data_IF_712427411160
#
_entry.id   IF_712427411160
#
_cell.length_a   1.000
_cell.length_b   1.000
_cell.length_c   1.000
_cell.angle_alpha   90.00
_cell.angle_beta   90.00
_cell.angle_gamma   90.00
#
_symmetry.space_group_name_H-M   'P 1'
#
loop_
_entity.id
_entity.type
_entity.pdbx_description
1 polymer ?
#
# COMPACT_ATOMS: atom_id res chain seq x y z
N UNK A 1 -12.76 -6.51 -21.38
CA UNK A 1 -13.32 -7.70 -22.45
C UNK A 1 -14.82 -7.72 -21.99
N UNK A 2 -15.19 -8.55 -21.09
CA UNK A 2 -17.21 -8.49 -20.84
C UNK A 2 -17.57 -7.37 -20.73
N UNK A 3 -16.76 -6.66 -19.59
CA UNK A 3 -17.98 -5.55 -19.34
C UNK A 3 -17.73 -4.35 -20.64
N UNK A 4 -16.80 -4.49 -21.32
CA UNK A 4 -17.20 -3.51 -22.79
C UNK A 4 -17.97 -3.92 -23.52
N UNK A 5 -18.37 -5.43 -23.22
CA UNK A 5 -19.38 -6.07 -24.02
C UNK A 5 -20.65 -5.82 -23.86
N UNK A 6 -20.52 -5.86 -22.70
CA UNK A 6 -21.92 -5.12 -22.02
C UNK A 6 -22.52 -3.70 -22.45
N UNK A 7 -21.67 -2.91 -22.05
CA UNK A 7 -21.27 -1.63 -22.38
C UNK A 7 -21.58 -0.88 -23.71
N UNK A 8 -21.56 -1.79 -24.57
CA UNK A 8 -21.67 -1.72 -26.05
C UNK A 8 -22.57 -2.15 -27.14
N UNK A 9 -23.28 -3.13 -25.72
CA UNK A 9 -24.83 -3.71 -25.94
C UNK A 9 -25.96 -3.19 -25.63
N UNK A 10 -25.98 -1.83 -24.77
CA UNK A 10 -26.82 -1.22 -23.96
C UNK A 10 -27.63 -0.62 -24.78
N UNK A 11 -27.82 -0.14 -25.94
CA UNK A 11 -28.86 0.35 -27.23
C UNK A 11 -29.48 -0.80 -27.09
N UNK A 12 -30.82 -0.89 -27.39
CA UNK A 12 -31.53 -1.35 -27.63
C UNK A 12 -32.72 -1.27 -28.70
N UNK A 13 -32.40 -1.85 -29.86
CA UNK A 13 -33.81 -1.07 -30.52
C UNK A 13 -34.97 -1.63 -30.29
N UNK A 14 -35.94 -0.40 -30.43
CA UNK A 14 -37.12 -0.83 -30.86
C UNK A 14 -37.85 -1.60 -28.92
N UNK A 15 -38.52 -2.55 -28.82
CA UNK A 15 -38.91 -3.21 -27.74
C UNK A 15 -38.08 -4.82 -27.13
N UNK A 16 -37.21 -5.15 -28.39
CA UNK A 16 -36.16 -6.62 -28.09
C UNK A 16 -35.65 -6.11 -29.51
N UNK A 17 -33.87 -5.90 -29.36
CA UNK A 17 -33.12 -5.65 -30.25
C UNK A 17 -32.35 -7.41 -30.53
N UNK A 18 -32.46 -7.22 -31.47
CA UNK A 18 -31.79 -8.77 -32.13
C UNK A 18 -30.30 -8.30 -32.18
N UNK A 19 -29.64 -9.30 -31.87
CA UNK A 19 -28.13 -9.25 -31.51
C UNK A 19 -27.82 -8.78 -30.01
N UNK A 20 -27.73 -7.61 -29.64
CA UNK A 20 -27.16 -7.22 -28.41
C UNK A 20 -27.98 -7.57 -27.18
N UNK A 21 -29.15 -8.12 -27.25
CA UNK A 21 -29.77 -8.49 -26.66
C UNK A 21 -29.49 -9.85 -26.11
N UNK A 22 -28.83 -10.64 -26.94
CA UNK A 22 -28.27 -11.86 -27.19
C UNK A 22 -26.90 -12.20 -26.70
N UNK A 23 -26.06 -10.95 -26.98
CA UNK A 23 -24.43 -11.31 -26.26
C UNK A 23 -24.63 -10.79 -25.13
N UNK A 24 -26.00 -10.71 -24.23
CA UNK A 24 -25.48 -9.96 -23.06
C UNK A 24 -25.29 -11.19 -21.89
N UNK A 25 -26.36 -12.47 -22.59
CA UNK A 25 -26.39 -13.63 -21.74
C UNK A 25 -25.62 -14.24 -20.83
N UNK A 26 -24.78 -14.63 -21.93
CA UNK A 26 -23.02 -15.41 -21.83
C UNK A 26 -22.27 -14.25 -21.15
N UNK A 27 -22.33 -13.12 -21.37
CA UNK A 27 -21.36 -11.77 -21.52
C UNK A 27 -21.40 -11.83 -19.55
N UNK A 28 -22.72 -11.36 -19.00
CA UNK A 28 -23.56 -10.85 -17.95
C UNK A 28 -22.72 -12.24 -16.86
N UNK A 29 -23.20 -13.23 -17.24
CA UNK A 29 -22.93 -14.59 -16.68
C UNK A 29 -21.18 -14.90 -16.23
N UNK A 30 -20.74 -14.39 -17.05
CA UNK A 30 -19.52 -14.37 -16.79
C UNK A 30 -19.22 -13.34 -16.38
N UNK A 31 -19.61 -12.58 -16.14
CA UNK A 31 -19.09 -11.77 -15.43
C UNK A 31 -19.51 -11.54 -13.96
N UNK A 32 -20.63 -12.38 -13.60
CA UNK A 32 -20.32 -12.96 -12.22
C UNK A 32 -19.55 -13.83 -12.00
N UNK A 33 -19.53 -14.96 -12.74
CA UNK A 33 -18.80 -16.06 -12.51
C UNK A 33 -17.03 -15.30 -12.04
N UNK A 34 -16.85 -14.89 -12.58
CA UNK A 34 -15.88 -14.21 -13.01
C UNK A 34 -15.41 -13.19 -11.71
N UNK A 35 -16.10 -12.60 -11.47
CA UNK A 35 -16.41 -12.00 -9.67
C UNK A 35 -16.40 -12.33 -8.66
N UNK A 36 -17.41 -13.65 -8.68
CA UNK A 36 -17.47 -14.70 -7.71
C UNK A 36 -16.11 -15.11 -7.36
N UNK A 37 -15.67 -15.93 -8.34
CA UNK A 37 -14.87 -17.15 -8.31
C UNK A 37 -13.10 -16.02 -7.61
N UNK A 38 -13.13 -14.85 -8.22
CA UNK A 38 -11.99 -13.65 -7.96
C UNK A 38 -12.02 -12.99 -6.47
N UNK A 39 -13.93 -13.11 -5.65
CA UNK A 39 -13.98 -12.74 -4.63
C UNK A 39 -13.53 -13.58 -3.58
N UNK A 40 -13.80 -14.94 -4.11
CA UNK A 40 -13.54 -15.76 -3.22
C UNK A 40 -12.07 -16.25 -3.18
N UNK A 41 -11.60 -16.21 -4.12
CA UNK A 41 -10.14 -16.65 -4.27
C UNK A 41 -9.49 -15.47 -3.65
N UNK A 42 -9.79 -14.24 -3.39
CA UNK A 42 -9.46 -12.87 -2.50
C UNK A 42 -9.63 -13.08 -0.78
N UNK A 43 -10.51 -13.85 -0.42
CA UNK A 43 -11.11 -14.41 0.51
C UNK A 43 -10.46 -15.06 1.36
N UNK A 44 -10.28 -16.36 0.57
CA UNK A 44 -9.36 -17.45 0.67
C UNK A 44 -7.78 -17.11 0.88
N UNK A 45 -7.34 -15.91 0.27
CA UNK A 45 -5.64 -15.42 -0.03
C UNK A 45 -5.92 -14.97 1.77
N UNK A 46 -6.31 -14.16 1.72
CA UNK A 46 -6.42 -13.17 2.59
C UNK A 46 -6.39 -13.91 4.15
N UNK A 47 -7.94 -14.97 4.15
CA UNK A 47 -7.67 -15.93 5.29
C UNK A 47 -6.52 -16.39 5.97
N UNK A 48 -5.42 -17.16 4.85
CA UNK A 48 -4.63 -17.92 4.77
C UNK A 48 -3.11 -17.13 5.07
N UNK A 49 -3.63 -15.65 4.70
CA UNK A 49 -1.86 -14.65 4.77
C UNK A 49 -1.36 -15.18 5.74
N UNK A 50 -0.03 -15.22 5.38
CA UNK A 50 1.14 -15.85 6.66
C UNK A 50 1.98 -14.04 6.33
N UNK A 51 2.03 -13.43 7.18
CA UNK A 51 2.95 -12.68 7.73
C UNK A 51 4.58 -13.07 8.06
N UNK A 52 5.73 -12.85 7.24
CA UNK A 52 6.87 -13.07 8.00
C UNK A 52 7.48 -11.60 8.08
N UNK A 53 7.47 -10.90 9.41
CA UNK A 53 8.24 -9.83 9.82
C UNK A 53 9.48 -9.58 9.57
N UNK A 54 10.56 -10.91 10.06
CA UNK A 54 11.72 -11.36 9.94
C UNK A 54 12.02 -10.73 8.32
N UNK A 55 11.41 -11.58 7.40
CA UNK A 55 11.73 -11.15 5.98
C UNK A 55 11.49 -9.38 5.53
N UNK A 56 10.66 -9.24 5.93
CA UNK A 56 10.42 -7.65 6.12
C UNK A 56 11.45 -6.81 6.36
N UNK A 57 12.22 -7.35 7.39
CA UNK A 57 13.16 -6.70 8.21
C UNK A 57 14.18 -6.94 7.25
N UNK A 58 14.55 -7.98 7.02
CA UNK A 58 15.66 -8.36 5.96
C UNK A 58 15.94 -7.31 4.65
N UNK A 59 14.39 -7.30 4.17
CA UNK A 59 14.33 -6.64 2.75
C UNK A 59 14.61 -5.22 2.78
N UNK A 60 14.02 -4.69 4.06
CA UNK A 60 14.48 -3.21 4.70
C UNK A 60 15.74 -2.82 4.98
N UNK A 61 16.70 -4.07 4.90
CA UNK A 61 17.83 -3.63 5.60
C UNK A 61 19.03 -3.92 4.14
N UNK A 62 18.46 -4.91 3.31
CA UNK A 62 19.25 -4.87 1.84
C UNK A 62 19.60 -3.50 1.22
N UNK A 63 18.76 -2.53 1.27
CA UNK A 63 19.31 -1.41 0.90
C UNK A 63 20.57 -0.62 1.22
N UNK A 64 21.19 -1.05 2.45
CA UNK A 64 22.08 -0.61 3.34
C UNK A 64 21.94 0.99 4.14
N UNK A 65 20.42 1.46 4.19
CA UNK A 65 19.96 2.32 4.90
C UNK A 65 19.87 3.61 3.54
N UNK A 66 19.85 3.11 2.03
CA UNK A 66 19.69 3.83 0.99
C UNK A 66 18.16 4.59 1.04
N UNK A 67 17.48 3.70 1.62
CA UNK A 67 15.60 3.96 1.48
C UNK A 67 15.42 5.18 2.13
N UNK A 68 16.16 5.47 3.27
CA UNK A 68 16.13 6.70 4.17
C UNK A 68 17.26 7.98 4.14
N UNK A 69 18.44 7.68 2.92
CA UNK A 69 19.13 8.34 3.24
C UNK A 69 18.48 10.24 2.83
N UNK A 70 17.93 10.06 2.20
CA UNK A 70 16.84 11.66 2.37
C UNK A 70 16.87 12.29 3.63
N UNK A 71 16.47 11.77 4.78
CA UNK A 71 16.35 12.30 6.08
C UNK A 71 17.65 12.35 7.00
N UNK A 72 19.35 11.86 6.23
CA UNK A 72 19.94 12.21 6.90
C UNK A 72 20.78 13.31 6.06
N UNK A 73 20.32 13.56 4.77
CA UNK A 73 20.59 14.51 4.13
C UNK A 73 19.86 16.05 4.25
N UNK A 74 18.64 16.03 4.66
CA UNK A 74 17.78 16.65 5.10
C UNK A 74 18.31 17.31 6.71
N UNK A 75 18.98 16.21 7.69
CA UNK A 75 19.53 16.80 8.79
C UNK A 75 21.18 17.14 8.39
N UNK A 76 21.52 17.07 7.33
CA UNK A 76 23.08 17.26 6.88
C UNK A 76 23.01 18.91 6.20
N UNK A 77 22.04 19.01 5.66
CA UNK A 77 21.97 20.12 4.78
C UNK A 77 22.04 21.47 5.71
N UNK A 78 21.52 21.94 6.89
CA UNK A 78 21.91 22.94 7.76
C UNK A 78 23.20 22.95 7.75
N UNK A 79 24.14 22.00 7.93
CA UNK A 79 25.50 22.45 8.31
C UNK A 79 26.77 22.12 7.46
N UNK A 80 26.36 21.94 5.56
CA UNK A 80 27.27 21.60 4.66
C UNK A 80 25.96 21.71 3.75
N UNK A 81 26.49 22.77 2.30
CA UNK A 81 26.12 22.92 1.00
C UNK A 81 26.21 21.55 0.02
N UNK A 82 27.46 20.51 0.38
CA UNK A 82 27.49 19.22 0.07
C UNK A 82 26.59 18.40 0.85
N UNK A 83 25.70 18.49 1.41
CA UNK A 83 25.05 17.22 2.37
C UNK A 83 24.79 15.95 1.14
N UNK A 84 23.91 16.32 -0.12
CA UNK A 84 23.53 15.63 -0.47
C UNK A 84 24.66 14.78 -1.70
N UNK A 85 25.43 15.44 -2.01
CA UNK A 85 27.01 14.79 -2.62
C UNK A 85 27.50 13.94 -1.30
N UNK A 86 27.58 14.25 -0.05
CA UNK A 86 28.24 13.55 0.75
C UNK A 86 27.42 12.24 1.41
N UNK A 87 26.02 12.36 1.14
CA UNK A 87 25.45 11.02 1.49
C UNK A 87 24.83 10.17 0.20
N UNK A 88 25.16 10.43 -0.93
CA UNK A 88 24.75 10.18 -2.49
C UNK A 88 25.91 9.31 -2.54
N UNK A 89 26.94 9.69 -2.78
CA UNK A 89 28.61 8.96 -2.84
C UNK A 89 28.66 7.66 -1.79
N UNK A 90 28.09 7.86 -0.46
CA UNK A 90 28.51 7.22 0.61
C UNK A 90 27.34 5.72 0.27
N UNK A 91 26.21 6.45 -0.11
CA UNK A 91 24.87 5.19 -0.45
C UNK A 91 25.35 4.13 -1.88
N UNK A 92 26.25 4.51 -2.76
CA UNK A 92 26.53 4.44 -3.84
C UNK A 92 27.77 3.72 -3.65
N UNK A 93 28.63 3.69 -2.96
CA UNK A 93 29.65 2.92 -2.70
C UNK A 93 29.20 1.92 -1.39
N UNK A 94 27.90 1.91 -1.15
CA UNK A 94 27.45 0.76 -0.48
C UNK A 94 27.94 0.32 1.16
N UNK A 95 27.96 1.75 1.85
CA UNK A 95 28.95 2.20 2.85
C UNK A 95 27.65 2.41 4.06
N UNK A 96 27.71 2.10 5.26
CA UNK A 96 26.91 2.51 6.26
C UNK A 96 27.31 4.22 6.66
N UNK A 97 26.29 5.56 6.69
CA UNK A 97 26.32 6.73 7.03
C UNK A 97 26.61 6.80 8.18
N UNK A 98 26.42 6.02 8.90
CA UNK A 98 26.91 6.50 10.41
C UNK A 98 28.25 6.52 10.86
N UNK A 99 29.14 6.09 10.34
CA UNK A 99 30.48 5.96 9.57
C UNK A 99 31.29 6.90 9.00
N UNK A 100 31.16 7.47 8.54
CA UNK A 100 31.58 8.43 7.56
C UNK A 100 31.89 9.66 7.98
N UNK A 101 33.26 9.98 8.51
CA UNK A 101 33.60 11.47 9.30
C UNK A 101 32.59 12.83 8.53
N UNK A 102 32.41 12.80 6.90
CA UNK A 102 31.92 14.32 6.84
C UNK A 102 30.54 14.10 7.42
N UNK A 103 29.78 13.49 7.67
CA UNK A 103 28.42 12.85 8.32
C UNK A 103 28.53 13.15 9.71
N UNK A 104 29.66 12.52 10.66
CA UNK A 104 29.81 12.16 11.79
C UNK A 104 29.82 13.40 12.23
N UNK A 105 30.96 14.61 12.02
CA UNK A 105 31.48 15.94 12.36
C UNK A 105 30.22 16.24 12.60
N UNK A 106 28.86 16.41 12.19
CA UNK A 106 27.61 17.61 12.66
C UNK A 106 26.65 16.44 13.19
N UNK A 107 26.36 14.97 12.34
CA UNK A 107 25.25 14.14 13.65
C UNK A 107 26.29 12.68 13.62
N UNK A 108 25.89 12.69 15.32
CA UNK A 108 26.13 11.42 16.07
C UNK A 108 25.31 10.24 15.22
N UNK A 109 26.58 9.73 15.04
CA UNK A 109 26.78 7.82 14.66
C UNK A 109 25.03 7.23 15.58
N UNK A 110 24.62 7.35 16.12
CA UNK A 110 23.63 7.20 17.12
C UNK A 110 22.58 7.90 16.76
N UNK A 111 22.35 8.95 16.07
CA UNK A 111 21.50 9.55 15.61
C UNK A 111 20.99 9.61 14.45
N UNK A 112 22.17 9.35 13.18
CA UNK A 112 22.18 8.59 12.26
C UNK A 112 21.66 7.16 11.85
N UNK A 113 21.84 6.33 12.65
CA UNK A 113 21.10 4.87 12.91
C UNK A 113 19.35 5.32 13.05
N UNK A 114 19.27 5.85 13.86
CA UNK A 114 17.41 6.39 14.17
C UNK A 114 17.12 6.79 13.17
N UNK A 115 17.87 7.91 12.24
CA UNK A 115 17.56 8.12 11.05
C UNK A 115 16.81 7.34 9.81
N UNK A 116 18.10 6.09 10.04
CA UNK A 116 17.85 5.27 8.95
C UNK A 116 17.18 4.15 9.21
N UNK A 117 16.35 4.42 11.05
CA UNK A 117 15.35 2.93 10.87
C UNK A 117 14.02 3.12 10.80
N UNK A 118 13.42 2.13 10.02
CA UNK A 118 12.36 2.44 8.96
C UNK A 118 10.94 1.85 9.63
N UNK A 119 11.36 1.69 11.04
CA UNK A 119 9.95 1.41 12.23
C UNK A 119 10.04 2.76 12.65
N UNK A 120 10.66 3.71 12.84
CA UNK A 120 10.37 5.05 12.77
C UNK A 120 10.34 5.70 12.16
N UNK A 121 9.73 5.49 10.69
CA UNK A 121 9.41 6.18 9.42
C UNK A 121 7.91 5.54 8.56
N UNK A 122 7.31 5.58 9.55
CA UNK A 122 5.94 4.99 8.76
C UNK A 122 4.84 5.89 8.34
N UNK A 123 5.19 7.40 8.72
CA UNK A 123 4.21 8.29 8.38
C UNK A 123 2.78 7.89 9.25
N UNK A 124 1.58 8.32 8.68
CA UNK A 124 0.40 8.27 8.86
C UNK A 124 -0.37 6.35 9.18
N UNK A 125 1.02 5.76 8.70
CA UNK A 125 0.22 4.30 8.15
C UNK A 125 -0.66 3.81 9.20
N UNK A 126 -0.12 4.01 10.65
CA UNK A 126 -1.29 3.56 11.89
C UNK A 126 -2.55 4.33 11.86
N UNK A 127 -2.28 5.87 11.30
CA UNK A 127 -3.72 6.31 11.79
C UNK A 127 -4.84 6.22 10.49
N UNK A 128 -4.45 5.53 9.46
CA UNK A 128 -4.94 5.61 7.91
C UNK A 128 -5.64 3.51 8.60
N UNK A 129 -4.75 3.15 9.21
CA UNK A 129 -5.54 1.48 9.68
C UNK A 129 -6.49 1.57 10.14
N UNK A 130 -6.16 2.69 11.23
CA UNK A 130 -7.45 2.77 12.88
C UNK A 130 -8.76 3.54 12.24
N UNK A 131 -8.22 4.48 11.25
CA UNK A 131 -9.71 5.12 10.54
C UNK A 131 -10.66 4.29 9.78
N UNK A 132 -9.75 3.09 9.17
CA UNK A 132 -10.36 2.40 8.11
C UNK A 132 -11.51 1.29 9.08
N UNK A 133 -10.55 0.90 9.69
CA UNK A 133 -11.49 -0.26 11.15
C UNK A 133 -12.26 0.55 11.87
N UNK A 134 -11.96 1.69 12.36
CA UNK A 134 -13.51 2.12 12.26
C UNK A 134 -14.84 2.15 12.10
N UNK A 135 -14.04 3.04 10.58
CA UNK A 135 -15.11 3.25 9.64
C UNK A 135 -15.85 1.17 9.04
N UNK A 136 -15.21 0.10 9.58
CA UNK A 136 -15.50 -1.10 8.95
C UNK A 136 -15.97 -1.30 10.37
N UNK A 137 -16.28 -1.29 11.39
CA UNK A 137 -17.10 -1.82 12.68
C UNK A 137 -18.42 -2.24 12.47
N UNK A 138 -18.54 -2.35 12.47
CA UNK A 138 -20.44 -3.24 12.89
C UNK A 138 -21.11 -2.16 13.41
N UNK A 139 -22.45 -1.61 12.85
CA UNK A 139 -23.22 -0.81 13.65
C UNK A 139 -23.63 -1.64 14.83
N UNK A 140 -22.99 -1.51 16.02
CA UNK A 140 -23.60 -2.69 17.04
C UNK A 140 -25.03 -2.54 17.54
N UNK A 141 -25.64 -1.30 17.28
CA UNK A 141 -26.83 -0.82 18.31
C UNK A 141 -27.66 -0.17 17.06
N UNK A 142 -28.46 -1.15 16.51
CA UNK A 142 -29.60 -0.80 16.20
C UNK A 142 -30.66 -1.52 17.08
N UNK A 143 -31.13 -0.50 18.44
CA UNK A 143 -32.43 -1.28 19.21
C UNK A 143 -33.56 -1.86 18.36
N UNK A 144 -33.52 -2.80 18.14
CA UNK A 144 -34.88 -3.91 17.74
C UNK A 144 -35.93 -3.29 18.73
N UNK A 145 -36.65 -1.76 17.77
CA UNK A 145 -38.11 -2.13 18.32
C UNK A 145 -39.28 -3.25 18.23
N UNK A 146 -39.28 -3.78 19.30
CA UNK A 146 -40.20 -4.94 19.78
C UNK A 146 -41.25 -3.75 19.74
N UNK A 147 -41.99 -3.52 18.48
CA UNK A 147 -43.11 -3.21 18.81
C UNK A 147 -44.32 -4.23 18.76
N UNK A 148 -45.34 -5.03 20.15
CA UNK A 148 -45.80 -5.74 20.59
C UNK A 148 -46.95 -5.38 19.62
N UNK A 149 -47.73 -5.81 18.27
CA UNK A 149 -48.64 -6.51 18.14
C UNK A 149 -49.58 -7.66 18.40
#
# INVERSE_FOLDING_TARGET
GAVATVLANMDHEQQRAAGPWHAEWETVTDLLRLTGGGAHRIATSLTGLHVHPDAMARNLEATGGALLAERVTAALAPHTERARDIVTDRCAAGAPLDTDPAITAFLTPAAVREMLNPAGYVGHAPDLVDDILAACAPDTERPTDSKDI
#
